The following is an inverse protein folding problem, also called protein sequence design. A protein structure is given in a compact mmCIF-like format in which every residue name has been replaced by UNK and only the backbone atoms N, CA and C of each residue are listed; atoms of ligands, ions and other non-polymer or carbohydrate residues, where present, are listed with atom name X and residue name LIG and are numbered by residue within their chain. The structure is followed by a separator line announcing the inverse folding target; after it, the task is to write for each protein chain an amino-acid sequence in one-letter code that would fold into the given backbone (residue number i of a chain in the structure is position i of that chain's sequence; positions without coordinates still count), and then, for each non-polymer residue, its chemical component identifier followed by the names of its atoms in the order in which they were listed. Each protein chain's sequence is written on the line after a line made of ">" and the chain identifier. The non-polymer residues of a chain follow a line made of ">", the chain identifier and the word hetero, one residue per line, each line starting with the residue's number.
data_IF_571729603920
#
_entry.id   IF_571729603920
#
_cell.length_a   1.000
_cell.length_b   1.000
_cell.length_c   1.000
_cell.angle_alpha   90.00
_cell.angle_beta   90.00
_cell.angle_gamma   90.00
#
_symmetry.space_group_name_H-M   'P 1'
#
loop_
_entity.id
_entity.type
_entity.pdbx_description
1 polymer ?
#
# COMPACT_ATOMS: atom_id res chain seq x y z
N UNK A 1 -3.15 -9.88 22.12
CA UNK A 1 -1.80 -9.99 22.83
C UNK A 1 -0.51 -9.22 22.52
N UNK A 2 -0.09 -10.02 21.11
CA UNK A 2 1.07 -9.25 20.50
C UNK A 2 0.72 -7.59 20.35
N UNK A 3 0.25 -7.60 19.87
CA UNK A 3 0.28 -5.66 20.08
C UNK A 3 -0.45 -5.18 20.90
N UNK A 4 -0.66 -5.58 22.26
CA UNK A 4 -0.46 -4.92 23.69
C UNK A 4 1.15 -4.96 23.74
N UNK A 5 1.56 -5.85 23.49
CA UNK A 5 3.22 -6.05 24.02
C UNK A 5 4.19 -5.07 23.42
N UNK A 6 3.83 -4.96 21.92
CA UNK A 6 3.99 -3.73 21.56
C UNK A 6 4.25 -2.85 21.61
N UNK A 7 2.89 -2.37 22.34
CA UNK A 7 2.54 -1.31 22.93
C UNK A 7 2.77 -0.85 24.18
N UNK A 8 2.76 -1.66 24.96
CA UNK A 8 3.78 -1.49 26.55
C UNK A 8 5.36 -1.13 26.06
N UNK A 9 6.38 -2.17 24.91
CA UNK A 9 7.46 -2.25 24.59
C UNK A 9 7.77 -0.89 23.94
N UNK A 10 7.25 -0.16 22.85
CA UNK A 10 6.68 1.04 22.56
C UNK A 10 6.94 2.50 23.34
N UNK A 11 6.05 2.13 24.78
CA UNK A 11 5.87 2.83 25.61
C UNK A 11 7.33 3.21 26.63
N UNK A 12 8.18 2.18 26.91
CA UNK A 12 8.63 1.73 27.64
C UNK A 12 10.21 1.95 26.97
N UNK A 13 10.43 1.38 25.89
CA UNK A 13 11.71 1.67 24.74
C UNK A 13 12.31 2.35 23.91
N UNK A 14 11.28 3.21 23.44
CA UNK A 14 11.55 4.01 22.50
C UNK A 14 11.62 5.49 22.78
N UNK A 15 12.34 6.35 23.43
CA UNK A 15 13.21 7.78 23.94
C UNK A 15 12.29 8.51 22.84
N UNK A 16 11.40 9.31 23.41
CA UNK A 16 11.13 10.96 22.61
C UNK A 16 12.30 11.24 22.08
N UNK A 17 11.85 11.16 20.20
CA UNK A 17 13.33 12.30 20.14
C UNK A 17 12.91 13.28 19.76
N UNK A 18 11.62 14.03 19.55
CA UNK A 18 11.74 15.23 19.00
C UNK A 18 12.02 16.41 20.73
N UNK A 19 12.82 17.28 20.35
CA UNK A 19 13.24 17.90 20.86
C UNK A 19 12.40 19.27 21.81
N UNK A 20 12.03 19.70 22.35
CA UNK A 20 10.69 20.08 23.25
C UNK A 20 10.45 21.79 22.31
N UNK A 21 11.72 22.20 21.87
CA UNK A 21 11.71 23.37 20.64
C UNK A 21 11.28 22.97 19.18
N UNK A 22 11.21 21.69 19.09
CA UNK A 22 10.53 21.24 18.04
C UNK A 22 9.35 20.52 17.78
N UNK A 23 8.54 20.56 18.80
CA UNK A 23 6.85 20.21 19.02
C UNK A 23 6.56 21.59 18.69
N UNK A 24 5.74 20.92 17.20
CA UNK A 24 4.50 22.03 17.05
C UNK A 24 3.33 22.22 18.21
N UNK A 25 3.37 23.65 18.29
CA UNK A 25 3.41 23.97 19.80
C UNK A 25 1.41 24.08 19.55
N UNK A 26 0.77 23.55 18.47
CA UNK A 26 -0.30 23.27 18.65
C UNK A 26 -0.67 21.84 18.04
N UNK A 27 -0.99 20.72 19.19
CA UNK A 27 -1.62 19.91 18.46
C UNK A 27 -2.90 19.60 18.00
N UNK A 28 -3.68 20.91 17.59
CA UNK A 28 -5.10 20.84 18.21
C UNK A 28 -5.45 20.53 16.46
N UNK A 29 -6.65 19.67 16.77
CA UNK A 29 -7.48 19.44 15.46
C UNK A 29 -7.49 20.62 14.61
N UNK A 30 -7.52 21.37 14.68
CA UNK A 30 -7.67 22.74 13.90
C UNK A 30 -6.40 22.71 12.98
N UNK A 31 -5.02 23.12 13.66
CA UNK A 31 -4.16 22.52 13.05
C UNK A 31 -3.59 21.69 12.29
N UNK A 32 -3.87 20.16 12.68
CA UNK A 32 -4.16 19.55 11.55
C UNK A 32 -4.58 19.33 10.02
N UNK A 33 -6.24 20.14 10.82
CA UNK A 33 -6.98 20.29 9.07
C UNK A 33 -6.18 21.32 8.37
N UNK A 34 -5.63 22.53 9.00
CA UNK A 34 -4.83 23.44 7.99
C UNK A 34 -3.89 22.73 6.85
N UNK A 35 -3.02 21.79 8.25
CA UNK A 35 -2.04 21.48 7.45
C UNK A 35 -2.01 20.27 6.28
N UNK A 36 -3.62 19.26 6.39
CA UNK A 36 -4.51 18.94 5.17
C UNK A 36 -4.40 19.32 4.16
N UNK A 37 -4.68 20.96 4.33
CA UNK A 37 -5.26 21.71 3.08
C UNK A 37 -4.38 21.65 2.53
N UNK A 38 -3.28 22.15 2.96
CA UNK A 38 -1.72 22.70 2.56
C UNK A 38 -1.27 21.27 1.62
N UNK A 39 -1.02 20.80 2.93
CA UNK A 39 -1.04 19.25 1.58
C UNK A 39 -1.71 18.72 0.40
N UNK A 40 -3.05 18.54 0.39
CA UNK A 40 -3.76 18.38 -0.66
C UNK A 40 -3.45 19.48 -1.53
N UNK A 41 -3.33 20.99 -1.22
CA UNK A 41 -2.77 21.41 -2.53
C UNK A 41 -1.29 21.78 -3.30
N UNK A 42 -0.35 20.83 -2.31
CA UNK A 42 0.76 20.68 -3.19
C UNK A 42 0.83 19.31 -4.30
N UNK A 43 0.48 19.27 -6.08
CA UNK A 43 0.97 18.43 -6.84
C UNK A 43 1.79 17.14 -6.30
N UNK A 44 3.03 17.27 -5.96
CA UNK A 44 4.21 16.48 -5.55
C UNK A 44 3.89 15.67 -4.41
N UNK A 45 2.96 16.10 -3.23
CA UNK A 45 2.72 15.37 -2.35
C UNK A 45 1.26 14.20 -2.77
N UNK A 46 0.15 14.91 -3.66
CA UNK A 46 -0.70 14.38 -3.65
C UNK A 46 -0.95 13.38 -4.78
N UNK A 47 0.05 13.73 -5.59
CA UNK A 47 0.47 12.83 -6.73
C UNK A 47 0.91 11.23 -6.11
N UNK A 48 2.09 11.05 -5.29
CA UNK A 48 2.51 9.86 -5.04
C UNK A 48 1.52 9.33 -3.62
N UNK A 49 0.66 10.07 -2.93
CA UNK A 49 -0.34 9.64 -2.27
C UNK A 49 -1.82 8.92 -2.75
N UNK A 50 -2.28 9.60 -3.95
CA UNK A 50 -3.42 9.08 -4.86
C UNK A 50 -2.65 7.61 -5.36
N UNK A 51 -1.53 7.55 -5.78
CA UNK A 51 -0.93 6.52 -6.12
C UNK A 51 -0.53 5.33 -5.22
N UNK A 52 -0.21 5.33 -3.88
CA UNK A 52 -0.05 4.76 -2.94
C UNK A 52 -1.50 4.38 -2.13
N UNK A 53 -2.74 5.75 -2.29
CA UNK A 53 -4.08 5.20 -1.68
C UNK A 53 -4.93 3.78 -3.45
N UNK A 54 -4.52 3.81 -4.58
CA UNK A 54 -5.41 3.53 -5.48
C UNK A 54 -4.45 2.02 -5.12
N UNK A 55 -3.31 1.82 -4.95
CA UNK A 55 -2.59 0.32 -4.90
C UNK A 55 -2.99 -0.40 -3.33
N UNK A 56 -3.40 0.10 -2.56
CA UNK A 56 -4.21 -0.42 -1.36
C UNK A 56 -5.43 -0.56 -1.74
N UNK A 57 -6.26 0.44 -2.77
CA UNK A 57 -7.52 -0.56 -3.68
C UNK A 57 -7.62 -1.89 -4.24
N UNK A 58 -6.48 -1.70 -4.41
CA UNK A 58 -5.72 -2.98 -5.40
C UNK A 58 -5.66 -3.98 -4.46
N UNK A 59 -4.93 -3.78 -3.26
CA UNK A 59 -4.57 -5.01 -2.72
C UNK A 59 -6.29 -5.71 -1.71
N UNK A 60 -6.83 -4.69 -1.40
CA UNK A 60 -8.36 -4.76 -0.44
C UNK A 60 -9.23 -5.33 -1.30
N UNK A 61 -9.67 -5.10 -2.60
CA UNK A 61 -10.30 -5.67 -3.62
C UNK A 61 -9.67 -7.46 -3.71
N UNK A 62 -8.35 -7.55 -4.38
CA UNK A 62 -7.58 -8.70 -3.76
C UNK A 62 -7.67 -9.59 -2.89
N UNK A 63 -7.81 -9.18 -1.48
CA UNK A 63 -8.15 -9.88 -0.05
C UNK A 63 -9.51 -10.33 -0.28
N UNK A 64 -10.02 -9.61 -0.71
CA UNK A 64 -11.91 -9.28 -0.91
C UNK A 64 -12.28 -10.31 -1.70
N UNK A 65 -12.00 -10.35 -2.95
CA UNK A 65 -12.43 -11.28 -4.22
C UNK A 65 -11.49 -12.54 -4.21
N UNK A 66 -10.91 -12.58 -3.88
CA UNK A 66 -9.84 -13.65 -4.36
C UNK A 66 -10.50 -14.86 -3.57
N UNK A 67 -10.94 -14.95 -2.34
CA UNK A 67 -11.23 -16.33 -1.72
C UNK A 67 -12.49 -16.78 -2.73
N UNK A 68 -13.35 -15.68 -3.39
CA UNK A 68 -14.77 -16.08 -4.08
C UNK A 68 -14.20 -16.47 -5.16
N UNK A 69 -12.67 -15.68 -5.64
CA UNK A 69 -12.55 -15.87 -7.13
C UNK A 69 -12.17 -17.63 -7.50
N UNK A 70 -10.89 -18.19 -6.38
CA UNK A 70 -10.43 -18.95 -6.56
C UNK A 70 -11.27 -20.19 -6.12
N UNK A 71 -12.08 -19.90 -5.15
CA UNK A 71 -13.01 -21.24 -4.41
C UNK A 71 -14.39 -21.82 -5.45
N UNK A 72 -14.63 -20.29 -5.67
CA UNK A 72 -16.49 -20.40 -6.13
C UNK A 72 -16.49 -20.64 -7.55
N UNK A 73 -15.28 -19.69 -8.27
CA UNK A 73 -15.48 -19.63 -10.20
C UNK A 73 -14.46 -20.97 -10.25
N UNK A 74 -13.30 -20.92 -9.59
CA UNK A 74 -12.05 -22.05 -9.96
C UNK A 74 -12.43 -23.66 -9.54
N UNK A 75 -13.38 -23.48 -8.55
CA UNK A 75 -13.21 -24.88 -7.65
C UNK A 75 -12.37 -25.31 -6.66
N UNK A 76 -11.48 -24.26 -6.52
CA UNK A 76 -10.32 -24.47 -5.89
C UNK A 76 -10.96 -24.94 -4.31
N UNK A 77 -10.01 -25.78 -4.19
CA UNK A 77 -10.29 -26.15 -2.30
C UNK A 77 -9.89 -25.07 -1.15
N UNK A 78 -10.06 -25.00 0.13
CA UNK A 78 -9.42 -23.86 0.88
C UNK A 78 -8.06 -24.37 0.97
N UNK A 79 -7.45 -25.69 0.76
CA UNK A 79 -5.90 -25.40 1.29
C UNK A 79 -5.67 -24.93 -0.01
N UNK A 80 -5.66 -25.25 -1.20
CA UNK A 80 -5.08 -24.85 -2.63
C UNK A 80 -5.34 -23.07 -2.42
N UNK A 81 -6.10 -23.06 -1.73
CA UNK A 81 -6.46 -21.35 -1.94
C UNK A 81 -5.49 -20.64 -0.72
N UNK A 82 -5.43 -21.44 0.50
CA UNK A 82 -4.46 -20.64 1.16
C UNK A 82 -2.92 -21.23 0.95
N UNK A 83 -2.46 -22.09 -0.14
CA UNK A 83 -1.23 -22.36 -0.66
C UNK A 83 -0.72 -20.86 -1.64
N UNK A 84 -2.01 -20.96 -2.13
CA UNK A 84 -1.69 -19.73 -3.59
C UNK A 84 -1.51 -18.25 -2.36
N UNK A 85 -2.77 -17.72 -1.96
CA UNK A 85 -2.76 -16.86 -1.12
C UNK A 85 -1.15 -16.64 0.12
N UNK A 86 -0.53 -17.96 0.36
CA UNK A 86 0.70 -17.68 1.29
C UNK A 86 1.85 -17.10 0.07
N UNK A 87 2.24 -17.97 -1.27
CA UNK A 87 2.81 -17.71 -2.37
C UNK A 87 2.59 -16.31 -2.58
N UNK A 88 1.97 -15.47 -2.64
CA UNK A 88 1.85 -14.46 -2.90
C UNK A 88 2.00 -13.49 -2.10
N UNK A 89 1.79 -13.63 -0.33
CA UNK A 89 2.78 -13.28 0.57
C UNK A 89 4.10 -13.05 0.35
N UNK A 90 4.65 -14.91 -0.03
CA UNK A 90 6.26 -14.41 -0.13
C UNK A 90 6.43 -13.16 -1.02
N UNK A 91 5.25 -13.59 -2.25
CA UNK A 91 6.19 -12.11 -3.62
C UNK A 91 5.97 -11.35 -3.13
N UNK A 92 5.44 -10.73 -2.08
CA UNK A 92 5.28 -9.50 -1.25
C UNK A 92 6.65 -9.15 -0.90
N UNK A 93 6.92 -10.26 0.21
CA UNK A 93 8.27 -10.22 0.76
C UNK A 93 9.53 -9.90 -0.30
N UNK A 94 9.40 -10.81 -1.06
CA UNK A 94 10.54 -10.53 -2.29
C UNK A 94 10.33 -9.39 -2.93
N UNK A 95 9.46 -8.78 -3.14
CA UNK A 95 8.93 -7.42 -3.99
C UNK A 95 9.63 -6.03 -2.99
N UNK A 96 9.41 -6.27 -1.90
CA UNK A 96 9.47 -5.39 -0.61
C UNK A 96 11.34 -5.45 -0.64
N UNK A 97 11.88 -6.36 -0.45
CA UNK A 97 13.35 -6.69 -0.15
C UNK A 97 14.03 -5.85 -2.31
N UNK A 98 13.69 -6.71 -2.80
CA UNK A 98 13.95 -5.81 -3.94
C UNK A 98 13.68 -4.11 -4.32
N UNK A 99 12.40 -4.03 -4.00
CA UNK A 99 12.45 -2.25 -4.26
C UNK A 99 13.44 -1.78 -3.05
N UNK A 100 13.69 -2.14 -2.13
CA UNK A 100 14.99 -1.97 -0.86
C UNK A 100 16.07 -2.09 -1.87
N UNK A 101 16.36 -3.02 -2.34
CA UNK A 101 17.89 -2.93 -3.02
C UNK A 101 17.91 -1.54 -4.23
N UNK A 102 16.52 -1.66 -5.17
CA UNK A 102 16.77 -1.27 -6.51
C UNK A 102 16.81 0.47 -6.05
N UNK A 103 16.18 0.80 -5.03
CA UNK A 103 16.26 2.53 -4.31
C UNK A 103 17.89 3.19 -4.66
N UNK A 104 18.44 2.34 -4.36
CA UNK A 104 19.83 2.61 -4.52
C UNK A 104 20.65 2.99 -5.85
N UNK A 105 19.83 2.40 -6.85
CA UNK A 105 20.55 2.28 -8.27
C UNK A 105 19.62 2.95 -8.54
N UNK A 106 18.34 3.34 -8.63
CA UNK A 106 17.28 3.65 -9.84
C UNK A 106 16.52 5.20 -8.89
N UNK A 107 16.25 6.00 -9.40
CA UNK A 107 15.29 7.19 -8.96
C UNK A 107 14.20 7.02 -8.36
N UNK A 108 13.64 7.12 -7.12
CA UNK A 108 12.41 6.70 -6.68
C UNK A 108 10.82 6.90 -7.22
N UNK A 109 11.07 8.13 -8.16
CA UNK A 109 10.37 8.09 -8.97
C UNK A 109 9.85 7.43 -9.87
N UNK A 110 11.27 7.09 -10.54
CA UNK A 110 11.12 6.43 -11.75
C UNK A 110 10.75 4.77 -11.39
N UNK A 111 11.26 4.38 -10.23
CA UNK A 111 11.17 3.04 -10.00
C UNK A 111 9.63 3.04 -9.66
N UNK A 112 8.94 3.82 -8.81
CA UNK A 112 7.53 3.71 -8.59
C UNK A 112 6.46 4.06 -9.87
N UNK A 113 7.01 4.72 -10.76
CA UNK A 113 6.38 4.90 -12.39
C UNK A 113 6.10 3.80 -12.52
N UNK A 114 7.38 3.00 -13.00
CA UNK A 114 7.42 1.74 -13.69
C UNK A 114 6.92 0.37 -12.66
N UNK A 115 7.23 0.55 -11.41
CA UNK A 115 5.94 -0.74 -10.58
C UNK A 115 4.28 -0.18 -10.83
N UNK A 116 4.13 0.85 -10.81
CA UNK A 116 2.47 1.09 -11.07
C UNK A 116 2.38 0.38 -12.64
N UNK A 117 2.96 0.89 -13.79
CA UNK A 117 2.86 0.10 -14.91
C UNK A 117 2.97 -1.56 -14.36
N UNK A 118 3.68 -1.94 -14.27
CA UNK A 118 3.53 -3.78 -14.15
C UNK A 118 1.60 -3.75 -13.12
N UNK A 119 1.69 -2.75 -12.17
CA UNK A 119 0.55 -3.04 -11.90
C UNK A 119 -0.79 -2.85 -12.80
N UNK A 120 -0.64 -2.13 -13.34
CA UNK A 120 -1.93 -1.68 -14.23
C UNK A 120 -1.71 -3.01 -15.52
N UNK A 121 -0.50 -3.07 -15.85
CA UNK A 121 -0.88 -4.83 -16.55
C UNK A 121 -1.27 -5.85 -16.10
N UNK A 122 -1.19 -5.48 -14.54
CA UNK A 122 -1.33 -7.04 -13.98
C UNK A 122 -3.22 -6.69 -13.94
N UNK A 123 -3.50 -5.87 -13.67
CA UNK A 123 -4.87 -5.64 -13.61
C UNK A 123 -5.62 -6.22 -15.04
N UNK A 124 -5.18 -5.39 -15.95
CA UNK A 124 -5.54 -5.56 -17.33
C UNK A 124 -5.62 -7.30 -17.78
N UNK A 125 -4.39 -8.01 -17.46
CA UNK A 125 -4.19 -9.67 -17.38
C UNK A 125 -5.18 -10.39 -16.67
N UNK A 126 -5.72 -9.67 -15.37
CA UNK A 126 -6.78 -10.15 -14.54
C UNK A 126 -7.79 -10.07 -15.08
N UNK A 127 -8.50 -8.82 -15.61
CA UNK A 127 -9.72 -8.83 -15.90
C UNK A 127 -10.01 -9.50 -17.55
N UNK A 128 -8.84 -9.30 -18.05
CA UNK A 128 -9.06 -10.23 -19.41
C UNK A 128 -9.38 -12.08 -19.04
N UNK A 129 -8.31 -12.32 -17.97
CA UNK A 129 -8.19 -13.97 -17.71
C UNK A 129 -9.77 -14.05 -17.42
N UNK A 130 -10.60 -13.45 -16.28
CA UNK A 130 -11.60 -13.29 -15.75
C UNK A 130 -12.73 -13.34 -16.62
N UNK A 131 -12.81 -12.48 -17.59
CA UNK A 131 -13.56 -12.51 -18.42
C UNK A 131 -13.87 -13.81 -19.50
N UNK A 132 -12.93 -14.12 -20.05
CA UNK A 132 -12.73 -15.36 -20.69
C UNK A 132 -12.54 -16.41 -20.38
N UNK A 133 -12.54 -16.77 -18.84
CA UNK A 133 -13.21 -17.90 -18.17
C UNK A 133 -11.46 -19.03 -18.25
N UNK A 134 -10.46 -18.43 -18.58
CA UNK A 134 -8.97 -18.46 -18.96
C UNK A 134 -8.80 -19.29 -17.89
N UNK A 135 -7.41 -20.46 -18.30
CA UNK A 135 -7.05 -21.11 -17.18
C UNK A 135 -6.40 -21.10 -15.52
N UNK A 136 -6.77 -20.93 -14.20
CA UNK A 136 -6.22 -20.84 -13.28
C UNK A 136 -4.77 -20.73 -13.25
N UNK A 137 -4.03 -21.05 -13.85
CA UNK A 137 -2.68 -20.85 -13.58
C UNK A 137 -2.22 -19.48 -14.39
N UNK A 138 -2.84 -18.86 -15.16
CA UNK A 138 -2.58 -17.81 -16.11
C UNK A 138 -3.03 -16.49 -15.26
N UNK A 139 -4.22 -17.05 -14.16
CA UNK A 139 -4.80 -16.10 -13.05
C UNK A 139 -4.29 -15.32 -12.00
N UNK A 140 -3.17 -17.10 -11.85
CA UNK A 140 -2.40 -16.61 -10.56
C UNK A 140 -1.21 -15.95 -11.10
N UNK A 141 -0.40 -16.37 -12.32
CA UNK A 141 0.17 -15.34 -12.95
C UNK A 141 0.06 -13.55 -13.03
N UNK A 142 -1.05 -13.68 -13.34
CA UNK A 142 -2.07 -12.33 -13.21
C UNK A 142 -1.85 -11.34 -11.89
N UNK A 143 -2.57 -12.59 -10.63
CA UNK A 143 -2.68 -11.85 -9.58
C UNK A 143 -0.82 -11.76 -8.86
N UNK A 144 -0.03 -12.44 -9.29
CA UNK A 144 1.52 -12.28 -9.08
C UNK A 144 2.22 -10.78 -9.74
N UNK A 145 1.80 -10.49 -10.68
CA UNK A 145 2.07 -9.53 -11.23
C UNK A 145 1.43 -8.23 -10.68
N UNK A 146 0.17 -7.93 -10.68
CA UNK A 146 -0.36 -7.26 -10.06
C UNK A 146 -0.47 -6.86 -8.30
N UNK A 147 0.04 -7.65 -7.86
CA UNK A 147 0.48 -8.16 -6.11
C UNK A 147 1.48 -7.22 -5.68
N UNK A 148 2.32 -7.97 -6.19
CA UNK A 148 4.11 -7.91 -6.40
C UNK A 148 4.31 -6.52 -6.11
N UNK A 149 3.73 -5.57 -6.98
CA UNK A 149 4.33 -4.34 -6.95
C UNK A 149 3.95 -3.28 -5.76
N UNK A 150 2.94 -4.14 -4.97
CA UNK A 150 1.83 -2.80 -3.83
C UNK A 150 3.05 -2.74 -2.63
N UNK A 151 3.59 -3.48 -2.39
CA UNK A 151 4.52 -3.03 -1.03
C UNK A 151 6.16 -2.09 -1.95
N UNK A 152 6.28 -2.03 -2.66
CA UNK A 152 7.08 -1.16 -3.27
C UNK A 152 6.57 -0.12 -3.50
N UNK A 153 5.31 0.41 -4.24
CA UNK A 153 4.79 1.38 -4.88
C UNK A 153 4.50 2.12 -3.10
N UNK A 154 4.00 1.16 -2.75
CA UNK A 154 3.29 1.90 -0.86
C UNK A 154 4.40 2.66 -0.22
N UNK A 155 5.72 2.23 0.10
CA UNK A 155 7.03 2.45 0.15
C UNK A 155 7.54 3.65 -0.27
N UNK A 156 7.47 3.63 -1.95
CA UNK A 156 7.80 4.69 -2.41
C UNK A 156 7.16 5.67 -2.43
N UNK A 157 5.89 5.71 -2.47
CA UNK A 157 5.13 6.53 -2.41
C UNK A 157 4.77 7.36 -1.26
N UNK A 158 4.81 6.65 0.38
CA UNK A 158 5.35 7.20 1.47
C UNK A 158 6.52 8.08 1.37
N UNK A 159 7.54 7.51 0.77
CA UNK A 159 8.95 8.35 1.00
C UNK A 159 8.79 9.54 -0.14
N UNK A 160 8.15 9.41 -1.30
CA UNK A 160 8.66 10.65 -2.01
C UNK A 160 7.60 11.71 -1.63
N UNK A 161 6.33 11.64 -1.14
CA UNK A 161 5.85 12.06 -0.14
C UNK A 161 5.92 12.96 0.85
N UNK A 162 6.50 12.12 1.73
CA UNK A 162 7.15 13.01 3.07
C UNK A 162 8.51 13.60 2.63
N UNK A 163 9.20 13.44 1.83
CA UNK A 163 10.20 14.16 1.11
C UNK A 163 9.59 15.47 0.84
N UNK A 164 8.68 15.74 0.05
CA UNK A 164 8.06 16.65 -0.46
C UNK A 164 7.21 17.49 0.26
N UNK A 165 7.27 16.72 1.86
CA UNK A 165 6.30 17.45 2.65
C UNK A 165 6.75 19.04 3.30
N UNK A 166 5.83 20.34 3.32
CA UNK A 166 6.10 21.38 4.00
C UNK A 166 5.79 21.62 5.18
N UNK A 167 4.71 20.91 5.44
CA UNK A 167 3.20 21.11 6.39
C UNK A 167 4.06 20.23 7.95
N UNK A 168 5.27 19.81 8.42
CA UNK A 168 5.29 18.72 9.47
C UNK A 168 5.23 17.22 8.96
N UNK A 169 6.42 16.42 9.29
CA UNK A 169 6.49 14.96 8.98
C UNK A 169 5.30 14.46 9.16
N UNK A 170 4.41 14.98 10.91
CA UNK A 170 3.39 14.01 11.60
C UNK A 170 2.52 14.23 10.90
N UNK A 171 1.80 15.63 10.35
CA UNK A 171 0.90 15.62 9.56
C UNK A 171 0.95 15.03 8.29
N UNK A 172 1.77 15.10 7.70
CA UNK A 172 2.05 14.21 6.61
C UNK A 172 2.00 12.56 6.52
N UNK A 173 2.37 12.22 7.24
CA UNK A 173 2.34 10.52 7.88
C UNK A 173 0.87 10.46 7.97
N UNK A 174 0.69 10.93 8.72
CA UNK A 174 -0.88 10.39 9.44
C UNK A 174 -2.22 11.06 8.25
N UNK A 175 -1.49 11.69 7.25
CA UNK A 175 -3.10 11.86 5.92
C UNK A 175 -2.68 10.64 5.14
N UNK A 176 -1.46 10.05 4.99
CA UNK A 176 -0.90 9.41 4.38
C UNK A 176 -1.57 8.07 4.72
N UNK A 177 -1.42 7.65 5.92
CA UNK A 177 -2.13 6.52 6.44
C UNK A 177 -3.55 6.87 6.50
N UNK A 178 -4.23 7.33 6.84
CA UNK A 178 -5.64 7.79 6.29
C UNK A 178 -6.15 7.62 4.91
N UNK A 179 -5.81 7.96 4.16
CA UNK A 179 -5.97 8.26 2.66
C UNK A 179 -5.37 6.43 2.53
N UNK A 180 -4.35 5.60 2.39
CA UNK A 180 -4.37 4.67 2.52
C UNK A 180 -5.67 3.60 2.58
N UNK A 181 -5.68 3.63 3.98
CA UNK A 181 -6.52 3.03 5.06
C UNK A 181 -8.36 3.50 4.35
N UNK A 182 -9.15 4.32 4.46
CA UNK A 182 -10.27 5.15 3.34
C UNK A 182 -10.29 4.78 1.99
N UNK A 183 -9.02 4.47 0.94
CA UNK A 183 -9.15 3.87 -0.06
C UNK A 183 -9.73 2.39 -0.13
N UNK A 184 -8.76 1.59 0.32
CA UNK A 184 -8.94 0.51 0.91
C UNK A 184 -10.14 0.04 1.62
N UNK A 185 -10.55 0.05 2.59
CA UNK A 185 -11.45 0.28 3.51
C UNK A 185 -13.13 0.26 2.39
N UNK A 186 -12.78 1.40 1.91
CA UNK A 186 -14.16 2.14 0.82
C UNK A 186 -14.25 0.51 -0.80
N UNK A 187 -13.18 0.18 -0.65
CA UNK A 187 -12.94 -1.01 -2.00
C UNK A 187 -13.33 -2.36 -1.72
N UNK A 188 -13.25 -2.67 -0.12
CA UNK A 188 -13.49 -3.91 -0.03
C UNK A 188 -15.10 -4.17 -0.20
N UNK A 189 -15.95 -3.62 0.90
CA UNK A 189 -17.53 -3.60 0.37
C UNK A 189 -18.25 -3.61 -0.67
N UNK A 190 -17.02 -3.19 -1.65
CA UNK A 190 -17.72 -3.09 -3.17
C UNK A 190 -17.67 -4.65 -3.93
N UNK A 191 -17.02 -5.19 -3.66
CA UNK A 191 -16.55 -6.53 -4.27
C UNK A 191 -17.25 -7.65 -4.05
#
# INVERSE_FOLDING_TARGET
>A
IFGFVMVIGSLLKVPESLTVTNRESSSGLKTMFKNFKILLKTPRFVLPMLIQGMTFVILFTYISASPFIIQKIYGMTAIQFSWMFAGIGITLIISSQLTGYLVDFIDSQKLMRGMTMIQIIGVILVTIVLLNHWNFWILAIGFIILIAPVTGVATLGFTIAMDESSSGRGSSSRLLGLVQFLFGGVASPLV
#
